data_IF_415860647167
#
_entry.id   IF_415860647167
#
_cell.length_a   1.000
_cell.length_b   1.000
_cell.length_c   1.000
_cell.angle_alpha   90.00
_cell.angle_beta   90.00
_cell.angle_gamma   90.00
#
_symmetry.space_group_name_H-M   'P 1'
#
loop_
_entity.id
_entity.type
_entity.pdbx_description
1 polymer ?
#
# COMPACT_ATOMS: atom_id res chain seq x y z
N UNK A 1 -27.75 -3.55 25.25
CA UNK A 1 -27.20 -3.03 24.29
C UNK A 1 -26.78 -3.97 23.02
N UNK A 2 -27.26 -3.98 21.39
CA UNK A 2 -27.31 -4.31 20.83
C UNK A 2 -25.47 -4.10 20.10
N UNK A 3 -24.84 -5.05 20.35
CA UNK A 3 -23.33 -5.02 20.09
C UNK A 3 -23.10 -4.50 18.23
N UNK A 4 -22.93 -3.66 18.12
CA UNK A 4 -22.80 -3.08 17.33
C UNK A 4 -21.71 -3.94 15.97
N UNK A 5 -22.50 -4.56 15.23
CA UNK A 5 -21.49 -5.33 14.47
C UNK A 5 -20.63 -4.72 13.07
N UNK A 6 -19.34 -4.37 13.39
CA UNK A 6 -18.66 -4.02 12.64
C UNK A 6 -18.33 -4.34 11.13
N UNK A 7 -18.45 -4.07 9.91
CA UNK A 7 -18.37 -4.68 8.61
C UNK A 7 -16.47 -4.78 8.48
N UNK A 8 -16.20 -5.99 8.57
CA UNK A 8 -14.90 -5.79 8.08
C UNK A 8 -14.68 -7.35 6.85
N UNK A 9 -13.95 -6.58 5.62
CA UNK A 9 -13.13 -6.77 4.79
C UNK A 9 -12.03 -7.73 4.89
N UNK A 10 -11.90 -9.37 4.57
CA UNK A 10 -10.81 -9.83 4.55
C UNK A 10 -10.11 -10.20 3.47
N UNK A 11 -8.98 -10.78 3.52
CA UNK A 11 -8.35 -11.07 2.58
C UNK A 11 -9.20 -11.98 1.53
N UNK A 12 -9.03 -12.32 0.01
CA UNK A 12 -10.10 -12.57 -0.68
C UNK A 12 -8.70 -14.09 -1.68
N UNK A 13 -9.13 -14.63 -2.30
CA UNK A 13 -8.45 -15.21 -3.19
C UNK A 13 -8.12 -14.83 -4.43
N UNK A 14 -8.62 -13.64 -5.00
CA UNK A 14 -8.04 -13.15 -5.87
C UNK A 14 -7.44 -11.82 -5.44
N UNK A 15 -6.16 -11.45 -6.20
CA UNK A 15 -5.72 -9.73 -5.52
C UNK A 15 -6.72 -9.16 -5.64
N UNK A 16 -6.79 -8.36 -4.49
CA UNK A 16 -7.81 -6.43 -4.81
C UNK A 16 -6.90 -5.51 -4.57
N UNK A 17 -7.24 -4.81 -5.70
CA UNK A 17 -6.62 -3.09 -6.29
C UNK A 17 -7.60 -2.34 -5.81
N UNK A 18 -7.18 -1.69 -5.16
CA UNK A 18 -8.21 -0.36 -4.20
C UNK A 18 -7.81 1.09 -5.33
N UNK A 19 -8.90 1.60 -5.94
CA UNK A 19 -8.40 2.73 -6.47
C UNK A 19 -9.33 3.69 -5.47
N UNK A 20 -8.48 4.92 -5.13
CA UNK A 20 -8.95 5.92 -4.01
C UNK A 20 -8.98 6.96 -4.73
N UNK A 21 -9.80 8.11 -4.68
CA UNK A 21 -9.99 8.68 -5.49
C UNK A 21 -10.19 10.46 -4.27
N UNK A 22 -9.77 11.42 -4.75
CA UNK A 22 -10.74 12.59 -4.30
C UNK A 22 -11.74 12.85 -5.07
N UNK A 23 -12.52 13.86 -4.48
CA UNK A 23 -13.85 14.21 -5.12
C UNK A 23 -13.65 15.14 -6.31
N UNK A 24 -13.98 16.33 -5.49
CA UNK A 24 -13.73 17.91 -6.05
C UNK A 24 -12.23 18.07 -6.83
N UNK A 25 -12.84 18.88 -7.94
CA UNK A 25 -11.42 18.83 -8.59
C UNK A 25 -10.63 17.42 -9.42
N UNK A 26 -11.27 16.39 -8.88
CA UNK A 26 -10.87 14.97 -9.54
C UNK A 26 -12.01 14.14 -10.24
N UNK A 27 -13.21 14.29 -9.98
CA UNK A 27 -14.46 13.22 -10.27
C UNK A 27 -15.27 14.48 -10.60
N UNK A 28 -14.65 15.30 -10.05
CA UNK A 28 -15.64 16.66 -10.49
C UNK A 28 -15.21 17.67 -11.23
N UNK A 29 -15.80 19.09 -11.53
CA UNK A 29 -14.51 20.04 -12.55
C UNK A 29 -14.68 21.20 -11.57
N UNK A 30 -15.19 21.14 -10.47
CA UNK A 30 -15.67 22.22 -9.78
C UNK A 30 -15.44 21.82 -8.37
N UNK A 31 -15.53 22.47 -7.06
CA UNK A 31 -15.93 21.99 -5.59
C UNK A 31 -17.48 21.89 -5.56
N UNK A 32 -17.84 20.84 -5.10
CA UNK A 32 -19.19 20.81 -5.18
C UNK A 32 -19.85 21.68 -4.64
N UNK A 33 -19.65 22.24 -3.10
CA UNK A 33 -20.58 23.02 -2.76
C UNK A 33 -21.03 24.26 -3.21
N UNK A 34 -20.22 24.40 -4.54
CA UNK A 34 -19.71 25.85 -5.76
C UNK A 34 -20.83 25.23 -6.34
N UNK A 35 -21.66 24.12 -6.30
CA UNK A 35 -22.27 23.43 -7.86
C UNK A 35 -23.91 23.62 -7.22
N UNK A 36 -24.29 24.42 -6.65
CA UNK A 36 -25.64 24.81 -6.35
C UNK A 36 -26.17 24.95 -5.07
N UNK A 37 -25.40 24.88 -3.91
CA UNK A 37 -25.52 25.13 -2.73
C UNK A 37 -25.33 26.77 -2.32
N UNK A 38 -24.20 27.04 -2.67
CA UNK A 38 -23.51 28.24 -2.33
C UNK A 38 -24.25 29.64 -3.00
N UNK A 39 -24.68 29.06 -4.45
CA UNK A 39 -25.68 30.29 -5.08
C UNK A 39 -26.80 29.93 -4.43
N UNK A 40 -27.88 28.93 -3.96
CA UNK A 40 -28.86 28.92 -3.03
C UNK A 40 -28.93 29.49 -1.31
N UNK A 41 -27.99 29.77 -1.25
CA UNK A 41 -27.87 30.43 0.29
C UNK A 41 -27.74 32.03 -0.57
N UNK A 42 -27.81 32.99 -1.99
CA UNK A 42 -27.31 34.19 -2.21
C UNK A 42 -25.91 34.71 -2.06
N UNK A 43 -24.79 33.39 -1.81
CA UNK A 43 -23.70 33.52 -1.55
C UNK A 43 -23.00 34.00 -3.27
N UNK A 44 -21.95 34.54 -3.05
CA UNK A 44 -20.94 34.76 -4.43
C UNK A 44 -19.67 33.51 -3.70
N UNK A 45 -19.42 32.92 -4.58
CA UNK A 45 -18.45 31.64 -4.38
C UNK A 45 -16.81 32.01 -3.98
N UNK A 46 -16.27 33.14 -4.23
CA UNK A 46 -14.92 33.80 -4.04
C UNK A 46 -15.56 34.55 -2.36
N UNK A 47 -16.82 35.12 -2.15
CA UNK A 47 -16.40 35.60 -0.79
C UNK A 47 -17.12 34.78 0.40
N UNK A 48 -17.89 33.93 0.27
CA UNK A 48 -17.71 32.64 0.79
C UNK A 48 -16.52 31.68 1.31
N UNK A 49 -15.59 32.06 0.36
CA UNK A 49 -14.59 30.79 1.06
C UNK A 49 -13.21 32.10 1.02
N UNK A 50 -13.52 33.38 1.24
CA UNK A 50 -12.64 34.37 1.96
C UNK A 50 -13.03 34.29 3.02
N UNK A 51 -14.49 34.36 3.59
CA UNK A 51 -14.88 34.63 5.05
C UNK A 51 -14.76 33.31 5.55
N UNK A 52 -15.32 32.14 5.12
CA UNK A 52 -14.49 30.80 5.71
C UNK A 52 -13.36 30.87 5.66
N UNK A 53 -11.94 31.00 5.57
CA UNK A 53 -10.93 31.17 5.56
C UNK A 53 -10.47 32.28 6.74
N UNK A 54 -11.10 33.34 6.44
CA UNK A 54 -11.25 34.28 7.31
C UNK A 54 -11.24 33.86 8.97
N UNK A 55 -12.48 33.29 8.97
CA UNK A 55 -12.69 32.53 10.30
C UNK A 55 -11.75 31.55 10.70
N UNK A 56 -11.78 30.55 9.50
CA UNK A 56 -10.23 29.64 10.23
C UNK A 56 -8.93 30.30 11.03
N UNK A 57 -8.18 31.21 10.21
CA UNK A 57 -7.59 31.93 10.02
C UNK A 57 -7.38 32.52 11.72
N UNK A 58 -8.72 33.22 12.30
CA UNK A 58 -9.09 34.42 13.40
C UNK A 58 -9.09 33.74 14.75
N UNK A 59 -9.40 31.91 14.45
CA UNK A 59 -9.97 31.47 15.50
C UNK A 59 -8.91 29.59 15.70
N UNK A 60 -8.03 29.60 14.91
CA UNK A 60 -7.28 28.49 15.01
C UNK A 60 -8.01 27.26 14.54
N UNK A 61 -9.06 27.43 13.64
CA UNK A 61 -10.23 26.49 13.14
C UNK A 61 -9.58 25.73 11.74
N UNK A 62 -9.78 24.42 12.25
CA UNK A 62 -9.64 23.85 11.17
C UNK A 62 -10.24 24.16 9.72
N UNK A 63 -9.50 24.62 8.22
CA UNK A 63 -10.20 25.48 7.28
C UNK A 63 -11.78 24.36 6.49
N UNK A 64 -11.61 23.02 6.95
CA UNK A 64 -12.48 22.22 6.36
C UNK A 64 -13.99 22.46 7.65
N UNK A 65 -13.35 22.48 9.02
CA UNK A 65 -14.38 23.11 9.84
C UNK A 65 -14.99 24.49 9.72
N UNK A 66 -14.36 25.36 9.61
CA UNK A 66 -14.93 26.68 9.68
C UNK A 66 -15.44 26.80 7.96
N UNK A 67 -15.39 25.92 6.55
CA UNK A 67 -16.77 26.01 6.22
C UNK A 67 -17.30 25.35 6.24
N UNK A 68 -17.80 24.08 7.18
CA UNK A 68 -18.95 23.87 7.45
C UNK A 68 -19.88 24.26 8.60
N UNK A 69 -18.87 24.84 9.34
CA UNK A 69 -19.23 25.88 10.46
C UNK A 69 -19.98 27.31 9.73
N UNK A 70 -19.46 27.71 8.25
CA UNK A 70 -20.03 28.47 7.85
C UNK A 70 -21.55 28.52 6.91
N UNK A 71 -21.02 27.03 6.39
CA UNK A 71 -22.44 26.53 5.69
C UNK A 71 -24.23 26.45 6.54
N UNK A 72 -23.70 25.89 7.87
CA UNK A 72 -24.60 25.77 8.75
C UNK A 72 -24.91 27.01 9.46
N UNK A 73 -24.46 28.17 9.20
CA UNK A 73 -24.56 29.57 9.77
C UNK A 73 -25.65 30.43 8.69
N UNK A 74 -24.70 30.06 7.48
CA UNK A 74 -25.68 30.43 5.75
C UNK A 74 -27.05 29.54 5.68
N UNK A 75 -26.86 28.98 6.24
CA UNK A 75 -28.16 28.16 5.72
C UNK A 75 -29.92 28.70 6.76
N UNK A 76 -29.14 29.17 8.13
CA UNK A 76 -30.31 29.87 9.00
C UNK A 76 -31.04 30.60 8.26
N UNK A 77 -32.06 30.69 8.27
CA UNK A 77 -33.26 31.67 7.59
C UNK A 77 -33.73 31.25 6.09
N UNK A 78 -32.64 30.55 5.39
CA UNK A 78 -33.07 30.55 3.99
C UNK A 78 -33.56 29.02 4.19
N UNK A 79 -33.48 28.07 4.39
CA UNK A 79 -33.91 26.63 4.53
C UNK A 79 -32.80 25.57 5.12
N UNK A 80 -33.71 24.25 5.49
CA UNK A 80 -33.71 23.55 6.57
C UNK A 80 -32.52 22.23 6.00
N UNK A 81 -31.63 23.01 6.79
CA UNK A 81 -30.08 22.14 6.44
C UNK A 81 -30.22 20.87 7.12
N UNK A 82 -30.76 20.10 6.15
CA UNK A 82 -30.71 18.35 6.70
C UNK A 82 -30.13 17.46 5.47
N UNK A 83 -30.12 16.53 5.85
CA UNK A 83 -29.40 15.02 5.02
C UNK A 83 -29.89 15.26 3.63
N UNK A 84 -31.07 15.24 3.38
CA UNK A 84 -32.34 14.85 2.40
C UNK A 84 -31.57 16.48 1.20
N UNK A 85 -31.97 17.65 2.01
CA UNK A 85 -31.26 18.69 1.17
C UNK A 85 -29.75 18.60 0.76
N UNK A 86 -28.87 18.13 1.52
CA UNK A 86 -27.44 17.92 0.58
C UNK A 86 -27.52 16.89 0.03
N UNK A 87 -28.67 15.90 -0.02
CA UNK A 87 -28.21 14.30 -1.02
C UNK A 87 -28.91 15.27 -2.76
N UNK A 88 -30.16 15.69 -2.07
CA UNK A 88 -30.78 16.98 -3.36
C UNK A 88 -29.76 17.77 -4.54
N UNK A 89 -28.81 18.70 -3.61
CA UNK A 89 -27.83 19.13 -3.88
C UNK A 89 -26.47 18.54 -4.86
N UNK A 90 -26.58 17.20 -4.07
CA UNK A 90 -25.70 16.02 -4.99
C UNK A 90 -26.37 15.36 -6.44
N UNK A 91 -27.30 15.66 -6.25
CA UNK A 91 -28.09 15.06 -7.78
C UNK A 91 -27.68 16.33 -8.76
N UNK A 92 -27.01 17.48 -8.68
CA UNK A 92 -26.97 18.78 -9.63
C UNK A 92 -25.82 18.19 -10.02
N UNK A 93 -24.70 17.99 -9.09
CA UNK A 93 -23.22 17.91 -9.18
C UNK A 93 -22.80 17.28 -10.34
N UNK A 94 -21.89 18.19 -11.35
CA UNK A 94 -22.05 17.88 -12.81
C UNK A 94 -20.41 16.65 -12.58
N UNK A 95 -20.33 15.85 -13.40
CA UNK A 95 -19.04 14.90 -13.31
C UNK A 95 -18.25 15.41 -14.38
N UNK A 96 -16.99 14.94 -14.21
CA UNK A 96 -16.03 15.01 -15.86
C UNK A 96 -16.36 14.22 -16.75
N UNK A 97 -16.03 14.14 -17.96
CA UNK A 97 -16.12 13.21 -18.98
C UNK A 97 -16.43 11.98 -18.75
N UNK A 98 -17.15 10.79 -18.90
CA UNK A 98 -17.07 9.27 -19.13
C UNK A 98 -16.72 8.72 -17.36
N UNK A 99 -16.95 9.41 -16.54
CA UNK A 99 -17.01 9.27 -14.93
C UNK A 99 -18.00 8.21 -15.07
N UNK A 100 -19.29 8.34 -15.46
CA UNK A 100 -20.62 7.64 -15.49
C UNK A 100 -20.14 6.37 -15.84
N UNK A 101 -19.58 5.93 -16.36
CA UNK A 101 -19.21 4.52 -17.50
C UNK A 101 -18.08 3.78 -16.94
N UNK A 102 -17.22 4.81 -15.68
CA UNK A 102 -15.85 4.47 -16.07
C UNK A 102 -15.54 3.14 -14.57
N UNK A 103 -16.18 3.04 -13.19
CA UNK A 103 -16.38 2.05 -12.53
C UNK A 103 -16.79 0.94 -13.12
N UNK A 104 -17.65 0.67 -13.62
CA UNK A 104 -18.05 -1.03 -13.87
C UNK A 104 -17.26 -1.41 -15.03
N UNK A 105 -16.46 -0.15 -15.96
CA UNK A 105 -15.08 -0.68 -16.93
C UNK A 105 -14.70 -1.22 -16.41
N UNK A 106 -13.84 -0.24 -15.48
CA UNK A 106 -12.53 -0.66 -14.68
C UNK A 106 -12.82 -2.18 -14.07
N UNK A 107 -13.81 -2.23 -12.97
CA UNK A 107 -14.11 -3.49 -12.70
C UNK A 107 -14.20 -4.38 -13.35
N UNK A 108 -14.81 -4.57 -14.49
CA UNK A 108 -15.05 -5.42 -15.63
C UNK A 108 -13.67 -6.03 -15.99
N UNK A 109 -12.80 -5.06 -16.56
CA UNK A 109 -11.52 -5.14 -16.76
C UNK A 109 -10.76 -6.13 -15.79
N UNK A 110 -10.89 -5.33 -14.24
CA UNK A 110 -9.92 -5.78 -13.48
C UNK A 110 -10.31 -7.56 -13.43
N UNK A 111 -11.75 -8.24 -13.59
CA UNK A 111 -11.86 -9.15 -13.21
C UNK A 111 -11.69 -9.91 -14.50
N UNK A 112 -11.38 -9.45 -15.59
CA UNK A 112 -11.02 -10.32 -16.85
C UNK A 112 -9.34 -10.61 -16.76
N UNK A 113 -9.08 -9.87 -15.71
CA UNK A 113 -7.21 -10.30 -15.45
C UNK A 113 -7.44 -10.87 -14.30
N UNK A 114 -8.06 -11.29 -13.62
CA UNK A 114 -8.19 -11.89 -11.94
C UNK A 114 -7.62 -10.96 -10.79
N UNK A 115 -8.04 -9.74 -11.42
CA UNK A 115 -7.99 -8.85 -10.16
C UNK A 115 -9.66 -8.30 -9.73
N UNK A 116 -9.58 -8.31 -8.33
CA UNK A 116 -10.90 -7.77 -7.79
C UNK A 116 -10.60 -6.16 -8.03
N UNK A 117 -11.62 -5.39 -8.40
CA UNK A 117 -11.22 -3.73 -8.14
C UNK A 117 -11.84 -3.18 -7.38
N UNK A 118 -11.64 -2.71 -6.73
CA UNK A 118 -12.42 -1.51 -6.02
C UNK A 118 -12.69 -0.12 -5.73
N UNK A 119 -13.18 0.27 -5.66
CA UNK A 119 -13.47 2.09 -5.08
C UNK A 119 -13.86 2.63 -4.32
N UNK A 120 -13.23 3.60 -3.78
CA UNK A 120 -13.20 4.52 -2.78
C UNK A 120 -13.75 6.11 -3.11
N UNK A 121 -13.87 6.70 -2.62
CA UNK A 121 -13.65 8.52 -2.34
C UNK A 121 -13.14 8.61 -0.51
N UNK A 122 -12.19 9.43 -0.73
CA UNK A 122 -11.52 10.21 0.59
C UNK A 122 -11.40 11.08 0.05
N UNK A 123 -12.53 12.20 0.68
CA UNK A 123 -13.00 13.66 0.50
C UNK A 123 -13.03 14.81 1.71
N UNK A 124 -12.39 15.51 1.43
CA UNK A 124 -12.89 17.04 2.66
C UNK A 124 -14.16 17.47 2.13
N UNK A 125 -14.67 17.14 0.85
CA UNK A 125 -16.38 17.52 1.18
C UNK A 125 -17.52 16.79 2.00
N UNK A 126 -18.58 16.98 1.68
CA UNK A 126 -19.79 16.37 1.84
C UNK A 126 -20.18 15.14 1.67
N UNK A 127 -20.19 13.81 2.33
CA UNK A 127 -20.56 12.87 2.26
C UNK A 127 -21.69 12.83 1.62
N UNK A 128 -22.88 13.38 1.97
CA UNK A 128 -24.38 13.39 1.86
C UNK A 128 -24.85 13.99 0.46
N UNK A 129 -23.80 14.76 0.13
CA UNK A 129 -23.28 15.45 -1.52
C UNK A 129 -23.17 14.26 -2.20
N UNK A 130 -22.08 14.21 -2.06
CA UNK A 130 -21.30 12.67 -2.63
C UNK A 130 -22.08 11.72 -2.80
N UNK A 131 -22.86 11.04 -2.03
CA UNK A 131 -23.89 10.20 -1.46
C UNK A 131 -25.36 10.43 -2.77
N UNK A 132 -25.98 11.77 -3.44
CA UNK A 132 -26.19 12.22 -4.03
C UNK A 132 -26.32 11.89 -5.43
N UNK A 133 -24.71 11.68 -5.64
CA UNK A 133 -24.47 11.47 -7.20
C UNK A 133 -24.79 10.51 -8.19
N UNK A 134 -25.23 10.94 -9.44
CA UNK A 134 -25.68 9.51 -10.12
C UNK A 134 -24.83 8.12 -9.67
N UNK A 135 -23.60 8.26 -9.70
CA UNK A 135 -22.32 7.86 -9.72
C UNK A 135 -22.24 6.88 -8.73
N UNK A 136 -22.34 7.49 -6.98
CA UNK A 136 -22.79 6.68 -5.61
C UNK A 136 -24.10 6.16 -6.05
N UNK A 137 -25.18 6.59 -6.31
CA UNK A 137 -26.46 5.92 -6.54
C UNK A 137 -26.44 4.84 -7.30
N UNK A 138 -25.58 4.73 -8.63
CA UNK A 138 -25.14 3.54 -9.06
C UNK A 138 -24.50 2.36 -8.48
N UNK A 139 -24.55 3.00 -6.86
CA UNK A 139 -23.25 1.83 -6.28
C UNK A 139 -21.82 1.58 -6.72
N UNK A 140 -21.16 3.02 -7.51
CA UNK A 140 -20.31 2.91 -7.12
C UNK A 140 -18.93 2.63 -6.63
N UNK A 141 -18.94 2.76 -5.11
CA UNK A 141 -17.77 2.98 -4.50
C UNK A 141 -18.22 1.82 -3.45
N UNK A 142 -17.50 1.23 -2.79
CA UNK A 142 -17.27 0.21 -1.97
C UNK A 142 -17.45 0.98 -0.30
N UNK A 143 -16.62 2.21 -0.59
CA UNK A 143 -17.04 3.24 0.97
C UNK A 143 -16.82 5.01 0.87
N UNK A 144 -17.31 5.70 0.97
CA UNK A 144 -17.33 7.09 0.72
C UNK A 144 -16.98 7.30 2.40
N UNK A 145 -15.44 8.01 2.36
CA UNK A 145 -15.06 8.40 3.37
C UNK A 145 -15.00 10.31 3.73
N UNK A 146 -15.61 10.87 3.71
CA UNK A 146 -16.53 12.00 3.46
C UNK A 146 -16.85 12.76 4.75
N UNK A 147 -16.74 14.63 4.79
CA UNK A 147 -16.89 15.05 6.15
C UNK A 147 -18.70 14.73 6.17
N UNK A 148 -19.32 15.23 7.32
CA UNK A 148 -20.41 14.83 7.59
C UNK A 148 -21.13 15.61 8.86
N UNK A 149 -22.31 15.65 8.86
CA UNK A 149 -23.27 16.38 10.01
C UNK A 149 -23.58 15.55 10.97
N UNK A 150 -23.95 16.14 12.60
CA UNK A 150 -25.00 15.44 13.32
C UNK A 150 -25.81 16.03 13.53
N UNK A 151 -27.11 15.11 13.10
CA UNK A 151 -28.28 15.66 12.76
C UNK A 151 -29.14 15.38 13.86
N UNK A 152 -30.10 16.26 14.35
CA UNK A 152 -30.67 16.37 15.74
C UNK A 152 -32.13 15.78 15.60
N UNK A 153 -32.99 15.34 16.35
CA UNK A 153 -33.85 14.43 16.35
C UNK A 153 -35.17 15.00 15.46
N UNK A 154 -35.06 16.49 14.84
CA UNK A 154 -35.91 16.95 13.60
C UNK A 154 -35.35 16.66 12.27
N UNK A 155 -33.99 15.77 12.46
CA UNK A 155 -33.24 15.49 10.90
C UNK A 155 -32.57 16.99 10.68
N UNK A 156 -32.23 18.02 11.53
CA UNK A 156 -31.71 19.26 11.46
C UNK A 156 -29.98 19.54 12.00
N UNK A 157 -29.26 19.61 10.73
CA UNK A 157 -27.66 19.50 10.80
C UNK A 157 -27.32 20.53 12.23
N UNK A 158 -26.59 19.92 13.40
CA UNK A 158 -26.59 21.23 14.41
C UNK A 158 -24.82 21.21 14.57
N UNK A 159 -23.99 20.00 14.22
CA UNK A 159 -22.38 19.74 14.73
C UNK A 159 -21.74 19.34 13.68
N UNK A 160 -20.61 19.06 13.11
CA UNK A 160 -19.70 18.01 12.31
C UNK A 160 -19.49 16.81 12.64
N UNK A 161 -19.73 16.04 12.47
CA UNK A 161 -19.98 14.62 13.11
C UNK A 161 -18.71 13.79 12.94
N UNK A 162 -18.19 13.92 11.15
CA UNK A 162 -16.95 13.98 10.63
C UNK A 162 -16.64 14.87 9.80
N UNK A 163 -14.80 15.25 10.18
CA UNK A 163 -14.33 16.18 8.97
C UNK A 163 -13.14 15.53 8.51
N UNK A 164 -12.38 15.83 7.75
CA UNK A 164 -12.06 14.78 6.50
C UNK A 164 -10.85 16.35 6.16
N UNK A 165 -9.94 15.63 6.48
CA UNK A 165 -8.51 17.18 6.09
C UNK A 165 -7.53 16.43 5.59
N UNK A 166 -6.18 17.19 5.31
CA UNK A 166 -5.10 16.69 4.43
C UNK A 166 -4.62 15.88 4.95
N UNK A 167 -4.43 16.06 6.24
CA UNK A 167 -3.60 15.20 7.38
C UNK A 167 -4.55 13.42 7.38
N UNK A 168 -5.29 13.98 7.87
CA UNK A 168 -6.41 12.44 8.46
C UNK A 168 -7.00 11.50 7.07
N UNK A 169 -6.97 12.22 5.82
CA UNK A 169 -7.60 11.16 4.81
C UNK A 169 -6.37 10.09 4.75
N UNK A 170 -5.04 10.45 5.39
CA UNK A 170 -3.83 8.87 5.18
C UNK A 170 -4.81 8.08 5.94
N UNK A 171 -5.45 7.73 7.19
CA UNK A 171 -5.86 7.07 7.91
C UNK A 171 -7.23 6.28 7.38
N UNK A 172 -7.92 6.94 6.19
CA UNK A 172 -8.68 6.16 5.43
C UNK A 172 -8.01 4.92 4.62
N UNK A 173 -6.86 5.35 4.25
CA UNK A 173 -5.80 4.59 3.42
C UNK A 173 -5.14 3.12 4.38
N UNK A 174 -5.48 3.58 5.59
CA UNK A 174 -4.57 2.33 6.43
C UNK A 174 -6.14 1.14 6.78
N UNK A 175 -7.06 1.51 6.58
CA UNK A 175 -8.07 0.93 6.93
C UNK A 175 -8.66 0.22 5.73
N UNK A 176 -9.06 0.43 4.73
CA UNK A 176 -8.88 0.31 3.47
C UNK A 176 -7.64 -1.18 3.29
N UNK A 177 -6.62 -0.79 3.40
CA UNK A 177 -5.24 -1.67 3.69
C UNK A 177 -5.37 -3.15 4.53
N UNK A 178 -6.63 -2.80 5.94
CA UNK A 178 -6.80 -4.09 7.31
C UNK A 178 -8.20 -4.57 6.17
N UNK A 179 -8.94 -3.56 5.58
CA UNK A 179 -10.28 -4.02 5.33
C UNK A 179 -11.15 -3.36 6.78
N UNK A 180 -10.74 -3.05 7.30
CA UNK A 180 -11.21 -2.19 8.70
C UNK A 180 -12.19 -0.82 8.13
N UNK A 181 -13.51 -0.92 7.52
CA UNK A 181 -13.79 0.03 6.70
C UNK A 181 -14.89 1.04 7.67
N UNK A 182 -15.19 0.65 8.55
CA UNK A 182 -15.78 1.73 10.18
C UNK A 182 -15.28 2.25 10.28
N UNK A 183 -15.58 3.66 10.49
CA UNK A 183 -14.31 4.97 10.87
C UNK A 183 -14.40 4.71 12.23
N UNK A 184 -15.45 4.29 13.31
CA UNK A 184 -15.63 4.22 14.57
C UNK A 184 -14.67 2.76 15.09
N UNK A 185 -14.39 1.84 14.20
CA UNK A 185 -13.83 0.18 14.10
C UNK A 185 -12.57 0.50 15.28
N UNK A 186 -12.57 0.26 16.21
CA UNK A 186 -11.20 0.35 16.73
C UNK A 186 -9.80 -0.93 15.96
N UNK A 187 -10.40 -1.83 15.51
CA UNK A 187 -9.90 -2.99 14.71
C UNK A 187 -8.93 -2.36 13.70
N UNK A 188 -9.03 -1.48 13.61
CA UNK A 188 -7.50 -0.44 12.67
C UNK A 188 -6.34 -0.50 13.74
N UNK A 189 -6.20 -0.66 15.12
CA UNK A 189 -5.44 -0.72 15.73
C UNK A 189 -5.02 -2.15 15.83
N UNK A 190 -5.65 -3.34 15.53
CA UNK A 190 -5.25 -4.61 16.05
C UNK A 190 -4.10 -4.84 14.23
N UNK A 191 -3.05 -5.54 15.20
CA UNK A 191 -2.14 -6.06 14.05
C UNK A 191 -2.39 -7.25 13.45
N UNK A 192 -2.11 -7.14 11.95
CA UNK A 192 -2.56 -8.04 10.68
C UNK A 192 -0.94 -8.03 10.51
N UNK A 193 -0.81 -9.38 10.21
CA UNK A 193 0.19 -10.45 9.23
C UNK A 193 0.46 -9.97 8.03
N UNK A 194 1.40 -9.53 7.34
CA UNK A 194 1.66 -9.25 5.90
C UNK A 194 0.82 -10.31 4.69
N UNK A 195 0.45 -11.46 5.37
CA UNK A 195 -0.54 -12.19 4.26
C UNK A 195 -1.63 -12.26 4.93
N UNK A 196 -2.31 -11.71 5.85
CA UNK A 196 -3.58 -11.03 6.48
C UNK A 196 -4.44 -10.00 5.88
N UNK A 197 -3.30 -9.26 5.03
CA UNK A 197 -3.73 -7.43 4.53
C UNK A 197 -4.28 -8.30 3.63
N UNK A 198 -5.76 -7.25 3.44
CA UNK A 198 -6.50 -7.09 2.26
C UNK A 198 -5.86 -6.61 1.28
N UNK A 199 -5.55 -5.64 1.29
CA UNK A 199 -5.57 -4.81 0.08
C UNK A 199 -3.98 -4.06 0.56
N UNK A 200 -2.79 -4.98 0.35
CA UNK A 200 -1.46 -4.17 0.82
C UNK A 200 -0.90 -2.74 -0.47
N UNK A 201 -0.65 -1.89 0.41
CA UNK A 201 -0.22 -0.59 -0.28
C UNK A 201 0.48 -0.54 -1.45
N UNK A 202 0.87 -1.58 -2.21
CA UNK A 202 1.61 -1.77 -3.51
C UNK A 202 0.22 -1.91 -4.30
N UNK A 203 -1.17 -2.68 -4.46
CA UNK A 203 -2.14 -2.65 -4.71
C UNK A 203 -3.24 -1.36 -4.63
N UNK A 204 -2.65 -0.51 -4.22
CA UNK A 204 -3.38 1.10 -4.14
C UNK A 204 -2.98 1.62 -5.69
N UNK A 205 -3.79 2.38 -5.83
CA UNK A 205 -4.07 3.52 -6.59
C UNK A 205 -4.58 4.55 -6.11
N UNK A 206 -3.65 6.22 -5.97
CA UNK A 206 -4.06 7.39 -5.82
C UNK A 206 -4.92 8.20 -6.49
N UNK A 207 -5.89 8.75 -6.95
CA UNK A 207 -5.93 9.65 -7.78
C UNK A 207 -6.64 10.69 -7.15
N UNK A 208 -6.24 12.29 -7.39
CA UNK A 208 -6.36 13.07 -6.89
C UNK A 208 -5.68 14.73 -7.77
N UNK A 209 -5.98 16.03 -7.51
CA UNK A 209 -5.69 16.35 -8.12
C UNK A 209 -5.19 18.09 -7.30
N UNK A 210 -5.35 18.03 -6.12
CA UNK A 210 -4.32 18.88 -5.33
C UNK A 210 -3.75 19.15 -4.79
N UNK A 211 -2.99 19.91 -3.45
CA UNK A 211 -2.08 19.78 -2.82
C UNK A 211 -2.16 19.15 -1.77
N UNK A 212 -3.60 18.41 -1.42
CA UNK A 212 -4.13 18.17 0.04
C UNK A 212 -4.02 17.02 0.09
N UNK A 213 -4.12 16.64 -0.92
CA UNK A 213 -3.83 15.26 -1.18
C UNK A 213 -2.25 14.31 -1.60
N UNK A 214 -1.64 15.16 -1.32
CA UNK A 214 0.38 15.01 -1.45
C UNK A 214 0.25 13.67 -0.13
N UNK A 215 -0.33 13.87 0.96
CA UNK A 215 -0.18 13.30 1.87
C UNK A 215 -0.36 11.60 1.71
N UNK A 216 -1.49 11.43 1.40
CA UNK A 216 -1.82 10.02 0.46
C UNK A 216 -1.03 9.71 -0.60
N UNK A 217 -1.00 10.48 -1.68
CA UNK A 217 -0.39 10.40 -3.23
C UNK A 217 1.52 10.04 -2.38
N UNK A 218 1.67 10.92 -1.22
CA UNK A 218 3.34 10.02 -0.90
C UNK A 218 3.20 9.07 -0.03
N UNK A 219 2.12 8.68 0.65
CA UNK A 219 1.97 7.21 1.26
C UNK A 219 2.01 6.35 1.06
N UNK A 220 0.80 6.25 -0.64
CA UNK A 220 0.54 5.20 -1.49
C UNK A 220 2.33 4.88 -2.26
N UNK A 221 2.60 5.90 -2.70
CA UNK A 221 3.81 5.83 -3.71
C UNK A 221 5.33 5.65 -2.80
N UNK A 222 4.99 5.55 -1.91
CA UNK A 222 6.59 5.58 -0.65
C UNK A 222 6.30 4.21 -0.20
N UNK A 223 5.23 3.06 -0.26
CA UNK A 223 4.61 1.99 0.09
C UNK A 223 4.21 1.15 -1.31
N UNK A 224 5.03 1.48 -2.64
CA UNK A 224 4.72 0.95 -3.85
C UNK A 224 3.77 0.40 -4.59
N UNK A 225 2.49 1.62 -3.96
CA UNK A 225 1.56 1.59 -4.59
C UNK A 225 1.42 2.98 -6.00
N UNK A 226 0.46 3.24 -6.60
CA UNK A 226 0.40 3.99 -7.61
C UNK A 226 -0.02 5.48 -7.32
N UNK A 227 0.03 6.68 -7.57
CA UNK A 227 0.02 7.96 -7.51
C UNK A 227 -0.85 8.35 -8.93
N UNK A 228 -1.14 9.23 -9.40
CA UNK A 228 -2.25 9.83 -10.02
C UNK A 228 -2.54 11.30 -9.98
N UNK A 229 -1.88 12.01 -10.32
CA UNK A 229 -2.40 13.80 -10.39
C UNK A 229 -3.03 13.65 -11.52
N UNK A 230 -4.35 14.36 -11.07
CA UNK A 230 -5.02 14.74 -12.81
C UNK A 230 -5.07 16.28 -12.50
N UNK A 231 -5.54 16.38 -14.10
CA UNK A 231 -5.40 18.10 -14.59
C UNK A 231 -6.98 18.37 -15.09
N UNK A 232 -7.27 19.57 -15.08
CA UNK A 232 -8.86 19.83 -15.41
C UNK A 232 -8.49 19.66 -16.89
N UNK A 233 -9.73 18.79 -17.62
CA UNK A 233 -10.10 18.61 -19.11
C UNK A 233 -10.30 19.86 -19.61
N UNK A 234 -10.92 21.16 -18.77
CA UNK A 234 -11.64 22.60 -19.82
C UNK A 234 -10.14 23.25 -19.88
N UNK A 235 -9.64 23.15 -18.49
CA UNK A 235 -8.31 24.44 -18.66
C UNK A 235 -7.09 24.11 -19.44
N UNK A 236 -6.60 22.62 -19.26
CA UNK A 236 -5.51 21.95 -19.89
C UNK A 236 -4.45 22.09 -19.02
N UNK A 237 -4.75 22.53 -17.40
CA UNK A 237 -3.58 23.55 -17.41
C UNK A 237 -2.29 22.48 -16.53
N UNK A 238 -1.38 22.37 -16.87
CA UNK A 238 -0.52 21.03 -16.12
C UNK A 238 0.45 22.07 -14.78
N UNK A 239 0.57 22.82 -14.70
CA UNK A 239 1.59 23.71 -13.59
C UNK A 239 1.23 22.88 -12.35
N UNK A 240 0.05 22.18 -11.88
CA UNK A 240 -0.19 21.51 -10.16
C UNK A 240 0.92 19.91 -10.48
N UNK A 241 0.30 19.85 -11.97
CA UNK A 241 0.92 18.64 -11.59
C UNK A 241 2.23 18.20 -12.43
N UNK A 242 2.82 19.33 -12.93
CA UNK A 242 4.65 19.30 -12.99
C UNK A 242 4.74 19.57 -12.01
N UNK A 243 4.44 20.15 -11.16
CA UNK A 243 5.10 20.69 -9.49
C UNK A 243 5.21 19.55 -8.85
N UNK A 244 4.00 19.03 -8.34
CA UNK A 244 4.02 17.57 -7.44
C UNK A 244 5.16 16.69 -8.40
N UNK A 245 5.06 15.99 -9.53
CA UNK A 245 6.43 15.18 -10.28
C UNK A 245 7.54 15.94 -10.29
N UNK A 246 7.68 17.01 -10.66
CA UNK A 246 9.28 17.61 -10.19
C UNK A 246 9.65 17.27 -8.57
N UNK A 247 8.41 17.44 -7.58
CA UNK A 247 8.61 17.01 -6.26
C UNK A 247 8.98 15.87 -5.89
N UNK A 248 8.65 14.94 -6.81
CA UNK A 248 8.31 13.06 -6.64
C UNK A 248 7.28 12.92 -5.92
N UNK A 249 6.69 13.86 -5.67
CA UNK A 249 4.95 13.59 -5.13
C UNK A 249 3.81 12.00 -5.51
N UNK A 250 3.99 11.98 -6.53
CA UNK A 250 3.70 11.54 -7.70
C UNK A 250 3.93 10.49 -8.79
N UNK A 251 3.88 9.75 -8.87
CA UNK A 251 4.49 8.60 -10.06
C UNK A 251 3.83 9.41 -11.43
N UNK A 252 2.55 9.52 -11.94
CA UNK A 252 1.99 9.83 -12.83
C UNK A 252 1.14 11.05 -13.02
N UNK A 253 0.69 11.36 -14.17
CA UNK A 253 -0.57 12.33 -14.56
C UNK A 253 -1.19 12.14 -15.35
N UNK A 254 -2.79 12.64 -15.04
CA UNK A 254 -3.55 12.14 -16.36
C UNK A 254 -4.67 13.74 -16.52
N UNK A 255 -4.95 13.41 -17.43
CA UNK A 255 -6.33 14.20 -17.59
C UNK A 255 -7.00 14.11 -17.17
N UNK A 256 -7.92 15.00 -16.49
CA UNK A 256 -9.56 14.33 -15.68
C UNK A 256 -10.54 14.06 -16.34
N UNK A 257 -10.36 13.25 -18.03
CA UNK A 257 -11.17 12.52 -18.85
C UNK A 257 -11.35 10.98 -18.49
N UNK A 258 -12.06 10.47 -17.78
CA UNK A 258 -12.41 8.87 -17.60
C UNK A 258 -13.21 8.20 -18.96
N UNK A 259 -13.29 8.70 -20.17
CA UNK A 259 -13.70 8.54 -21.05
C UNK A 259 -13.09 6.80 -21.81
N UNK A 260 -13.87 5.82 -22.13
CA UNK A 260 -12.81 4.70 -22.42
C UNK A 260 -11.82 4.74 -23.86
N UNK A 261 -10.60 4.80 -23.52
CA UNK A 261 -9.68 4.53 -24.24
C UNK A 261 -8.38 5.87 -23.82
N UNK A 262 -9.15 6.90 -23.26
CA UNK A 262 -8.32 8.22 -22.82
C UNK A 262 -6.88 7.41 -21.93
N UNK A 263 -6.31 8.52 -21.55
CA UNK A 263 -4.59 8.49 -21.02
C UNK A 263 -5.23 7.64 -20.02
N UNK A 264 -6.04 8.23 -19.00
CA UNK A 264 -5.81 7.46 -17.42
C UNK A 264 -6.70 6.19 -17.47
N UNK A 265 -7.68 6.35 -18.90
CA UNK A 265 -7.86 4.77 -18.67
C UNK A 265 -7.32 3.81 -19.33
N UNK A 266 -6.26 4.19 -20.22
CA UNK A 266 -5.67 3.01 -20.62
C UNK A 266 -3.90 2.89 -19.22
N UNK A 267 -3.93 4.26 -18.77
CA UNK A 267 -3.27 4.25 -17.54
C UNK A 267 -3.32 3.45 -16.16
N UNK A 268 -4.67 2.54 -15.92
CA UNK A 268 -5.39 2.42 -14.77
C UNK A 268 -5.38 0.72 -15.53
N UNK A 269 -5.85 0.89 -16.52
CA UNK A 269 -5.44 -0.85 -17.17
C UNK A 269 -4.39 -1.02 -17.31
N UNK A 270 -3.17 -0.62 -17.42
CA UNK A 270 -1.75 -1.10 -17.21
C UNK A 270 -1.53 -1.21 -16.03
N UNK A 271 -1.93 -0.42 -15.10
CA UNK A 271 -1.54 -0.90 -13.67
C UNK A 271 -2.34 -2.03 -13.30
N UNK A 272 -3.45 -2.44 -13.55
CA UNK A 272 -3.81 -3.68 -13.22
C UNK A 272 -3.00 -4.93 -13.53
N UNK A 273 -2.96 -4.61 -14.77
CA UNK A 273 -1.93 -5.94 -15.80
C UNK A 273 -0.81 -5.97 -14.81
N UNK A 274 -0.20 -5.14 -14.52
CA UNK A 274 1.21 -4.74 -13.64
C UNK A 274 0.39 -5.21 -11.89
N UNK A 275 -0.20 -5.43 -11.48
CA UNK A 275 -0.80 -5.92 -10.40
C UNK A 275 -0.95 -7.15 -10.45
N UNK A 276 -1.72 -7.94 -11.62
CA UNK A 276 -2.06 -9.43 -11.58
C UNK A 276 -0.82 -9.87 -11.90
N UNK A 277 0.22 -9.64 -12.55
CA UNK A 277 1.83 -9.74 -12.81
C UNK A 277 2.92 -9.90 -11.40
N UNK A 278 2.41 -8.98 -10.81
CA UNK A 278 3.00 -8.54 -9.06
C UNK A 278 2.65 -9.82 -8.49
N UNK A 279 1.57 -9.32 -8.22
CA UNK A 279 0.63 -10.81 -7.26
C UNK A 279 0.96 -11.61 -7.66
N UNK A 280 1.06 -12.29 -8.72
CA UNK A 280 1.57 -13.95 -9.28
C UNK A 280 3.52 -14.18 -8.90
N UNK A 281 3.97 -13.37 -8.55
CA UNK A 281 5.20 -13.41 -7.84
C UNK A 281 5.01 -13.11 -6.45
N UNK A 282 4.13 -12.54 -5.66
CA UNK A 282 4.20 -12.77 -4.56
C UNK A 282 3.76 -13.77 -3.74
N UNK A 283 2.66 -14.46 -4.72
CA UNK A 283 2.15 -15.66 -4.25
C UNK A 283 3.28 -16.63 -4.04
N UNK A 284 4.18 -17.09 -5.46
CA UNK A 284 5.67 -17.47 -5.07
C UNK A 284 6.21 -17.19 -3.67
N UNK A 285 6.31 -16.18 -3.96
CA UNK A 285 7.63 -15.64 -3.08
C UNK A 285 6.81 -16.33 -1.28
N UNK A 286 6.00 -15.91 -1.08
CA UNK A 286 5.42 -16.09 0.20
C UNK A 286 5.23 -17.63 0.18
N UNK A 287 5.22 -18.79 -1.12
CA UNK A 287 5.21 -19.71 -0.97
C UNK A 287 6.62 -20.69 -0.88
N UNK A 288 7.47 -19.85 -1.09
CA UNK A 288 8.82 -20.20 -1.00
C UNK A 288 9.19 -19.77 0.64
N UNK A 289 9.04 -18.76 1.13
CA UNK A 289 9.09 -18.15 2.59
C UNK A 289 8.25 -19.23 3.50
N UNK A 290 7.31 -19.96 2.98
CA UNK A 290 6.43 -20.65 4.25
C UNK A 290 7.44 -21.87 4.31
N UNK A 291 8.05 -22.61 3.10
CA UNK A 291 8.51 -23.65 2.50
C UNK A 291 10.19 -23.23 3.91
N UNK A 292 10.85 -22.21 3.34
CA UNK A 292 11.68 -21.90 4.33
C UNK A 292 11.23 -22.00 5.64
N UNK A 293 10.33 -20.93 5.95
CA UNK A 293 10.09 -20.96 7.91
C UNK A 293 9.73 -22.67 8.08
N UNK A 294 9.21 -23.11 7.48
CA UNK A 294 9.27 -24.78 7.69
C UNK A 294 10.05 -25.55 8.07
N UNK A 295 11.38 -25.74 7.42
CA UNK A 295 12.17 -26.00 7.13
C UNK A 295 13.38 -25.86 8.54
N UNK A 296 13.51 -24.67 8.66
CA UNK A 296 13.85 -23.88 9.35
C UNK A 296 13.49 -24.10 10.94
N UNK A 297 12.67 -24.21 11.47
CA UNK A 297 11.82 -25.00 12.45
C UNK A 297 12.41 -26.09 12.42
N UNK A 298 12.33 -26.73 11.59
CA UNK A 298 12.24 -28.18 11.42
C UNK A 298 14.39 -28.33 12.19
N UNK A 299 15.14 -27.90 11.73
CA UNK A 299 16.44 -27.76 11.48
C UNK A 299 16.72 -26.58 12.80
N UNK A 300 17.07 -26.96 14.07
CA UNK A 300 17.37 -26.65 15.08
C UNK A 300 18.12 -25.33 14.82
N UNK A 301 18.33 -24.62 15.58
CA UNK A 301 19.56 -23.14 15.16
C UNK A 301 21.14 -23.49 15.68
N UNK A 302 21.64 -24.81 16.23
CA UNK A 302 23.11 -25.07 15.75
C UNK A 302 23.32 -25.67 14.55
N UNK A 303 21.86 -26.24 13.62
CA UNK A 303 22.05 -27.07 12.57
C UNK A 303 22.04 -25.60 11.24
N UNK A 304 21.32 -24.70 11.71
CA UNK A 304 21.63 -23.62 10.72
C UNK A 304 22.53 -23.00 10.80
N UNK A 305 23.18 -22.35 11.95
CA UNK A 305 24.23 -21.79 11.97
C UNK A 305 25.63 -22.33 11.43
N UNK A 306 25.61 -24.24 11.07
CA UNK A 306 26.55 -25.02 10.41
C UNK A 306 25.89 -25.01 9.07
N UNK A 307 25.14 -25.09 8.79
CA UNK A 307 25.06 -25.19 7.28
C UNK A 307 25.46 -23.35 6.55
N UNK A 308 25.38 -22.54 7.27
CA UNK A 308 25.45 -21.33 6.80
C UNK A 308 26.88 -21.36 6.64
N UNK A 309 27.96 -21.43 7.79
CA UNK A 309 29.23 -21.37 7.65
C UNK A 309 28.94 -22.45 6.55
N UNK A 310 29.30 -23.76 6.33
CA UNK A 310 29.46 -24.70 5.34
C UNK A 310 29.09 -23.94 4.16
N UNK A 311 28.02 -23.03 3.44
CA UNK A 311 27.89 -22.16 2.72
C UNK A 311 29.18 -21.03 2.08
N UNK A 312 29.25 -20.35 3.93
CA UNK A 312 29.71 -19.34 3.81
C UNK A 312 31.65 -19.67 3.28
N UNK A 313 32.07 -20.84 3.27
CA UNK A 313 33.71 -21.95 3.33
C UNK A 313 33.27 -21.87 2.00
N UNK A 314 32.34 -22.43 1.17
CA UNK A 314 32.06 -22.73 -0.18
C UNK A 314 32.39 -21.84 -1.14
N UNK A 315 31.91 -20.47 -0.85
CA UNK A 315 31.63 -18.74 -1.34
C UNK A 315 32.94 -18.48 -0.63
N UNK A 316 34.07 -18.87 0.09
CA UNK A 316 34.80 -17.50 0.27
C UNK A 316 36.16 -17.29 -0.63
N UNK A 317 36.33 -16.65 -0.69
CA UNK A 317 37.18 -15.74 -1.93
C UNK A 317 38.02 -15.13 -1.45
N UNK A 318 38.67 -15.38 -0.22
CA UNK A 318 40.11 -14.83 0.39
C UNK A 318 40.88 -15.71 1.15
N UNK A 319 41.87 -15.85 1.69
CA UNK A 319 42.47 -16.51 2.67
C UNK A 319 41.90 -15.84 4.23
N UNK A 320 42.23 -15.14 4.63
CA UNK A 320 41.78 -14.63 6.03
C UNK A 320 40.19 -14.71 5.98
N UNK A 321 39.05 -14.74 5.32
CA UNK A 321 37.77 -15.17 5.41
C UNK A 321 38.00 -16.53 5.51
N UNK A 322 38.63 -17.71 4.85
CA UNK A 322 38.79 -18.95 5.06
C UNK A 322 39.14 -19.02 6.56
N UNK A 323 40.26 -18.64 6.87
CA UNK A 323 40.71 -18.97 8.36
C UNK A 323 39.73 -18.37 9.54
N UNK A 324 38.68 -17.34 9.16
CA UNK A 324 37.85 -16.60 10.37
C UNK A 324 36.64 -18.03 10.11
N UNK A 325 35.97 -18.40 8.58
CA UNK A 325 35.09 -19.33 8.60
C UNK A 325 35.56 -20.40 9.49
N UNK A 326 36.48 -21.28 9.16
CA UNK A 326 37.02 -22.38 9.54
C UNK A 326 36.90 -22.27 10.97
N UNK A 327 37.47 -21.16 11.78
CA UNK A 327 37.42 -20.98 13.24
C UNK A 327 35.99 -20.91 14.05
N UNK A 328 35.00 -20.67 13.51
CA UNK A 328 34.19 -20.57 13.65
C UNK A 328 33.32 -21.80 13.55
N UNK A 329 33.73 -22.82 12.51
CA UNK A 329 33.36 -24.15 12.00
C UNK A 329 34.05 -24.89 13.12
N UNK A 330 35.19 -24.73 13.93
CA UNK A 330 35.75 -25.75 14.85
C UNK A 330 35.16 -25.04 15.81
N UNK A 331 34.02 -24.45 16.08
CA UNK A 331 33.68 -24.39 17.48
C UNK A 331 32.45 -25.61 17.76
N UNK A 332 31.97 -26.48 16.53
CA UNK A 332 30.98 -27.12 16.42
C UNK A 332 31.83 -28.40 16.54
N UNK A 333 31.15 -29.51 17.53
CA UNK A 333 31.77 -30.65 17.36
C UNK A 333 30.90 -31.81 17.06
N UNK A 334 30.15 -32.15 17.21
CA UNK A 334 28.99 -33.14 16.48
C UNK A 334 28.90 -32.82 15.15
N UNK A 335 29.42 -33.46 14.28
CA UNK A 335 29.06 -33.21 12.76
C UNK A 335 28.14 -34.55 12.00
N UNK A 336 27.32 -34.58 11.56
CA UNK A 336 26.77 -35.77 10.41
C UNK A 336 27.81 -36.11 9.21
N UNK A 337 27.28 -37.09 8.66
CA UNK A 337 28.03 -37.74 7.59
C UNK A 337 28.18 -36.62 6.55
N UNK A 338 26.87 -36.09 5.98
CA UNK A 338 26.76 -35.57 4.77
C UNK A 338 27.54 -34.08 5.21
N UNK A 339 27.33 -33.48 5.94
CA UNK A 339 27.97 -32.47 6.60
C UNK A 339 29.22 -32.55 6.08
N UNK A 340 30.34 -33.99 6.91
CA UNK A 340 31.74 -34.09 6.65
C UNK A 340 31.87 -33.70 5.38
N UNK A 341 31.09 -34.83 4.22
CA UNK A 341 31.00 -35.16 3.02
C UNK A 341 31.15 -33.42 2.50
N UNK A 342 30.49 -32.66 2.32
CA UNK A 342 30.32 -31.65 2.11
C UNK A 342 31.50 -30.63 2.22
N UNK A 343 32.02 -30.64 3.46
CA UNK A 343 33.34 -29.59 4.30
C UNK A 343 34.55 -30.40 3.07
N UNK A 344 34.63 -31.85 3.20
CA UNK A 344 35.81 -32.58 2.20
C UNK A 344 35.75 -32.03 1.09
N UNK A 345 34.63 -32.08 0.29
CA UNK A 345 34.47 -31.48 -1.17
C UNK A 345 34.75 -30.10 -1.26
N UNK A 346 34.51 -29.08 -0.11
CA UNK A 346 35.15 -27.82 -1.04
C UNK A 346 36.21 -27.58 -0.58
N UNK A 347 37.36 -28.37 0.52
CA UNK A 347 38.29 -28.47 0.11
C UNK A 347 39.33 -28.47 -0.62
N UNK A 348 38.46 -29.62 -2.07
CA UNK A 348 38.86 -30.16 -3.19
C UNK A 348 38.62 -29.14 -4.62
N UNK A 349 37.30 -28.34 -4.28
CA UNK A 349 36.52 -27.67 -5.13
C UNK A 349 36.49 -26.01 -5.01
N UNK A 350 36.95 -25.93 -3.75
CA UNK A 350 37.24 -24.43 -3.42
C UNK A 350 38.86 -23.85 -3.05
N UNK A 351 38.86 -23.29 -4.06
CA UNK A 351 40.18 -22.93 -4.66
C UNK A 351 41.11 -22.43 -3.49
N UNK A 352 40.81 -21.07 -2.87
CA UNK A 352 41.35 -20.40 -1.49
C UNK A 352 41.47 -21.54 -0.53
N UNK A 353 40.61 -22.45 -0.41
CA UNK A 353 40.96 -23.44 0.58
C UNK A 353 41.42 -24.29 0.39
N UNK A 354 41.53 -24.87 -0.78
CA UNK A 354 42.39 -25.83 -1.13
C UNK A 354 44.11 -24.82 -1.10
N UNK A 355 44.24 -24.11 -1.28
CA UNK A 355 45.27 -23.61 -1.19
C UNK A 355 46.53 -23.86 0.29
N UNK A 356 45.25 -23.34 0.98
CA UNK A 356 45.92 -23.25 2.41
C UNK A 356 45.18 -24.20 3.41
N UNK A 357 45.50 -25.38 2.72
CA UNK A 357 45.09 -26.80 3.69
C UNK A 357 45.44 -27.05 4.14
N UNK A 358 47.16 -27.15 3.98
CA UNK A 358 48.35 -27.14 5.00
C UNK A 358 48.10 -26.56 6.26
N UNK A 359 48.02 -25.08 6.10
CA UNK A 359 48.00 -24.29 7.26
C UNK A 359 47.12 -24.45 8.40
N UNK A 360 47.79 -24.57 9.73
CA UNK A 360 48.00 -24.95 11.03
C UNK A 360 46.44 -25.20 11.06
N UNK A 361 46.05 -24.47 11.48
CA UNK A 361 44.70 -24.16 12.19
C UNK A 361 43.81 -25.08 11.00
N UNK A 362 43.97 -25.16 9.38
CA UNK A 362 42.72 -25.79 8.49
C UNK A 362 43.25 -27.39 8.68
N UNK A 363 44.28 -28.05 8.73
CA UNK A 363 45.10 -29.04 8.46
C UNK A 363 44.30 -29.57 9.94
N UNK A 364 44.28 -28.85 11.29
CA UNK A 364 43.47 -29.16 12.55
C UNK A 364 42.52 -29.47 12.46
N UNK A 365 41.24 -28.87 11.56
CA UNK A 365 40.01 -29.35 11.80
C UNK A 365 39.62 -29.89 10.73
N UNK A 366 40.29 -30.10 9.50
CA UNK A 366 39.95 -31.09 8.46
C UNK A 366 40.60 -32.73 9.16
N UNK A 367 41.79 -32.75 9.91
CA UNK A 367 41.95 -34.16 10.38
C UNK A 367 41.31 -34.57 11.50
N UNK A 368 40.35 -33.48 12.35
CA UNK A 368 39.55 -33.39 13.41
C UNK A 368 37.83 -34.76 12.94
N UNK A 369 37.58 -33.94 11.55
CA UNK A 369 36.28 -34.47 10.98
C UNK A 369 36.97 -36.02 10.41
N UNK A 370 37.90 -36.20 10.10
CA UNK A 370 37.96 -37.84 9.82
C UNK A 370 37.79 -38.63 10.80
N UNK A 371 37.14 -40.06 10.27
CA UNK A 371 36.18 -40.62 11.28
C UNK A 371 36.69 -41.99 10.15
N UNK A 372 36.53 -43.60 10.78
CA UNK A 372 36.74 -44.60 9.68
C UNK A 372 35.05 -44.73 8.95
N UNK A 373 34.41 -44.11 9.00
CA UNK A 373 33.25 -43.98 8.03
C UNK A 373 33.43 -43.26 6.67
N UNK A 374 34.17 -42.23 7.01
CA UNK A 374 34.48 -41.26 5.77
C UNK A 374 35.88 -41.73 4.86
N UNK A 375 36.52 -42.78 5.61
CA UNK A 375 38.02 -42.99 5.03
C UNK A 375 37.95 -43.90 3.73
N UNK A 376 36.06 -43.93 3.47
CA UNK A 376 36.10 -44.77 2.27
C UNK A 376 35.65 -43.72 0.92
N UNK A 377 35.76 -42.51 1.21
CA UNK A 377 35.20 -41.73 0.87
C UNK A 377 36.39 -41.05 -0.39
N UNK A 378 35.84 -40.40 -1.48
CA UNK A 378 37.00 -40.61 -2.31
C UNK A 378 37.40 -38.78 -2.33
N UNK A 379 36.73 -37.97 -2.32
CA UNK A 379 36.96 -36.39 -1.44
C UNK A 379 37.93 -36.70 -0.06
N UNK A 380 37.29 -37.54 0.81
CA UNK A 380 38.06 -37.22 2.03
C UNK A 380 39.63 -38.33 1.54
N UNK A 381 39.49 -39.13 0.98
CA UNK A 381 41.01 -39.99 0.14
C UNK A 381 41.89 -39.15 -0.44
N UNK A 382 41.30 -37.71 -1.54
CA UNK A 382 42.20 -37.06 -1.84
C UNK A 382 42.53 -35.93 -1.13
N UNK A 383 41.28 -34.94 -0.21
CA UNK A 383 41.85 -34.23 1.05
C UNK A 383 42.77 -35.60 2.22
N UNK A 384 43.27 -36.29 1.70
CA UNK A 384 44.63 -36.87 3.00
C UNK A 384 45.39 -37.03 2.04
N UNK A 385 45.48 -37.31 0.96
CA UNK A 385 46.67 -37.33 0.31
C UNK A 385 47.22 -35.89 0.05
N UNK A 386 46.44 -34.46 0.06
CA UNK A 386 47.23 -33.71 -0.19
C UNK A 386 48.26 -33.13 1.26
N UNK A 387 47.50 -33.74 2.67
CA UNK A 387 48.51 -33.56 3.71
C UNK A 387 49.76 -34.06 3.81
N UNK A 388 49.71 -35.38 2.51
CA UNK A 388 51.22 -36.17 2.73
C UNK A 388 52.15 -35.54 2.06
N UNK A 389 51.96 -34.22 0.83
CA UNK A 389 53.23 -33.69 0.03
C UNK A 389 53.90 -33.02 0.72
N UNK A 390 54.13 -32.57 1.79
CA UNK A 390 54.90 -31.38 2.21
C UNK A 390 55.79 -32.22 2.85
#
# INVERSE_FOLDING_TARGET
>A
MNQKKFERKTKEMMPVLAICYDFDKTLTPNDMQAQGYIQAIGYDTSDFWKESNGIAANNDMDQNLAYMFKMLQEAEGNFVFNKQTLYEYGKKVKLFPGVEGWFERIRAYGRSKGVIVEHYIISSGLKEMIEGTSVARAGAFERIYASSYYYNDRGVAIWPAQVVNYTNKTQFLFRIEKGVLDVNDPGINDHFQPNEIRVPFRNMIYIGDSDTDIPCMKLVNDNGGYSIGVYSHSTKDKTKVYKMMRDRRINYFAEANYSENTELDNLVKKIIDRTAANESLEEIHFGNYKEYLNADKATGEEKQQKTDLIISLENSTSFASTHTIIGELDRFNDWSIPEKEALFEIAINNRQVNLILNDADIKKFYKRLLSKEMLAKESVIKVCAMFEKD
#
